data_IF_130331942384
#
_entry.id   IF_130331942384
#
_cell.length_a   1.000
_cell.length_b   1.000
_cell.length_c   1.000
_cell.angle_alpha   90.00
_cell.angle_beta   90.00
_cell.angle_gamma   90.00
#
_symmetry.space_group_name_H-M   'P 1'
#
loop_
_entity.id
_entity.type
_entity.pdbx_description
1 polymer ?
#
# COMPACT_ATOMS: atom_id res chain seq x y z
N UNK A 1 -0.37 -0.65 26.97
CA UNK A 1 -0.99 -0.65 25.70
C UNK A 1 -1.82 -1.57 25.48
N UNK A 2 -2.78 -1.66 23.90
CA UNK A 2 -3.88 -2.65 23.89
C UNK A 2 -3.78 -3.83 23.95
N UNK A 3 -2.49 -4.38 23.19
CA UNK A 3 -1.69 -5.63 23.02
C UNK A 3 -1.34 -6.49 24.88
N UNK A 4 -0.79 -5.23 25.55
CA UNK A 4 -0.98 -5.96 26.41
C UNK A 4 -2.01 -5.81 27.58
N UNK A 5 -3.02 -5.52 27.27
CA UNK A 5 -4.62 -6.04 27.91
C UNK A 5 -5.60 -6.61 27.04
N UNK A 6 -5.12 -7.15 25.79
CA UNK A 6 -5.72 -8.43 25.60
C UNK A 6 -6.77 -8.94 26.62
N UNK A 7 -7.99 -9.47 26.20
CA UNK A 7 -8.60 -10.29 27.36
C UNK A 7 -8.83 -9.14 28.74
N UNK A 8 -8.43 -7.93 28.83
CA UNK A 8 -8.76 -7.22 30.28
C UNK A 8 -9.61 -6.07 30.18
N UNK A 9 -9.95 -6.03 28.31
CA UNK A 9 -11.33 -4.99 28.29
C UNK A 9 -12.52 -5.52 28.88
N UNK A 10 -13.05 -5.38 29.92
CA UNK A 10 -14.49 -6.12 30.37
C UNK A 10 -15.48 -5.07 29.72
N UNK A 11 -15.54 -3.83 29.08
CA UNK A 11 -16.45 -2.87 28.30
C UNK A 11 -16.80 -3.09 26.84
N UNK A 12 -15.96 -4.16 26.52
CA UNK A 12 -16.12 -4.64 24.96
C UNK A 12 -16.72 -6.01 24.68
N UNK A 13 -17.46 -6.19 23.77
CA UNK A 13 -17.30 -7.94 22.99
C UNK A 13 -16.32 -8.60 22.68
N UNK A 14 -16.01 -9.93 23.06
CA UNK A 14 -15.10 -10.49 22.62
C UNK A 14 -14.66 -10.02 21.04
N UNK A 15 -15.20 -10.00 20.42
CA UNK A 15 -15.52 -9.47 19.16
C UNK A 15 -14.85 -8.21 18.68
N UNK A 16 -15.20 -7.21 19.62
CA UNK A 16 -14.83 -6.22 19.36
C UNK A 16 -13.59 -5.93 20.07
N UNK A 17 -13.07 -6.38 20.75
CA UNK A 17 -11.99 -6.47 21.43
C UNK A 17 -10.66 -7.26 20.54
N UNK A 18 -11.25 -8.50 19.90
CA UNK A 18 -9.96 -8.98 18.75
C UNK A 18 -9.98 -8.05 17.69
N UNK A 19 -11.00 -7.49 17.39
CA UNK A 19 -11.02 -6.67 16.36
C UNK A 19 -9.69 -5.43 16.83
N UNK A 20 -9.59 -4.93 18.01
CA UNK A 20 -9.24 -3.87 17.98
C UNK A 20 -7.94 -4.30 18.48
N UNK A 21 -7.51 -5.23 19.50
CA UNK A 21 -6.28 -6.16 19.68
C UNK A 21 -5.44 -6.69 17.99
N UNK A 22 -5.89 -6.64 17.21
CA UNK A 22 -5.65 -7.18 16.04
C UNK A 22 -4.89 -5.96 15.24
N UNK A 23 -6.35 -5.16 15.42
CA UNK A 23 -5.48 -3.26 14.83
C UNK A 23 -4.04 -2.93 15.20
N UNK A 24 -4.03 -3.19 16.44
CA UNK A 24 -2.35 -2.41 17.27
C UNK A 24 -1.72 -3.26 16.68
N UNK A 25 -2.09 -4.61 16.51
CA UNK A 25 -0.82 -5.76 16.05
C UNK A 25 -0.75 -5.25 14.87
N UNK A 26 -1.47 -4.94 13.31
CA UNK A 26 -1.39 -4.50 12.19
C UNK A 26 -0.41 -3.53 12.53
N UNK A 27 -1.17 -2.01 13.61
CA UNK A 27 0.07 -0.71 13.78
C UNK A 27 1.07 -1.20 14.04
N UNK A 28 1.57 -1.82 14.91
CA UNK A 28 2.76 -2.12 14.94
C UNK A 28 3.59 -3.14 13.98
N UNK A 29 2.90 -3.74 12.97
CA UNK A 29 3.62 -4.54 11.62
C UNK A 29 3.82 -3.30 10.76
N UNK A 30 3.01 -2.39 10.37
CA UNK A 30 3.09 -1.51 10.00
C UNK A 30 4.58 -0.05 10.29
N UNK A 31 3.77 0.12 11.52
CA UNK A 31 5.28 1.17 12.15
C UNK A 31 7.16 0.29 11.71
N UNK A 32 7.15 -0.89 12.07
CA UNK A 32 8.36 -1.39 11.96
C UNK A 32 8.71 -1.86 10.43
N UNK A 33 7.74 -2.03 9.77
CA UNK A 33 7.77 -2.02 8.30
C UNK A 33 8.24 -0.55 7.46
N UNK A 34 7.78 0.43 8.02
CA UNK A 34 8.12 2.10 7.58
C UNK A 34 9.20 2.52 8.09
N UNK A 35 9.73 1.62 9.73
CA UNK A 35 11.30 2.11 9.82
C UNK A 35 12.02 1.55 9.23
N UNK A 36 11.44 0.08 9.16
CA UNK A 36 13.33 -0.70 8.37
C UNK A 36 13.38 -0.45 7.28
N UNK A 37 12.34 0.51 6.63
CA UNK A 37 12.16 0.69 4.89
C UNK A 37 13.18 2.30 4.86
N UNK A 38 12.71 2.76 6.21
CA UNK A 38 13.22 4.62 5.89
C UNK A 38 15.01 3.86 6.20
N UNK A 39 15.43 3.17 7.54
CA UNK A 39 16.63 3.69 7.89
C UNK A 39 17.27 2.04 7.99
N UNK A 40 17.04 0.92 7.26
CA UNK A 40 18.10 0.11 7.19
C UNK A 40 18.13 -0.22 5.44
N UNK A 41 19.13 -0.82 4.87
CA UNK A 41 19.35 -1.69 3.82
C UNK A 41 17.74 -2.34 3.07
N UNK A 42 18.02 -2.29 1.75
CA UNK A 42 16.81 -3.53 1.16
C UNK A 42 17.42 -4.39 1.49
N UNK A 43 16.14 -5.34 2.02
CA UNK A 43 16.49 -6.49 2.17
C UNK A 43 17.23 -7.55 1.29
N UNK A 44 16.75 -7.20 -0.04
CA UNK A 44 17.32 -8.12 -1.02
C UNK A 44 18.60 -7.82 -1.66
N UNK A 45 19.27 -6.81 -1.15
CA UNK A 45 20.40 -6.09 -1.77
C UNK A 45 21.57 -6.26 -0.77
N UNK A 46 21.11 -7.18 0.83
CA UNK A 46 21.98 -7.40 2.14
C UNK A 46 21.58 -8.90 2.35
N UNK A 47 22.74 -9.14 3.39
CA UNK A 47 22.48 -10.41 4.28
C UNK A 47 21.60 -9.81 5.45
N UNK A 48 20.30 -10.36 5.61
CA UNK A 48 19.38 -9.61 6.03
C UNK A 48 19.69 -10.26 7.64
N UNK A 49 20.41 -11.47 7.94
CA UNK A 49 20.48 -11.99 9.34
C UNK A 49 21.76 -11.17 10.10
N UNK A 50 22.19 -10.44 9.37
CA UNK A 50 24.33 -10.23 9.81
C UNK A 50 23.64 -8.76 9.83
N UNK A 51 22.66 -8.04 8.87
CA UNK A 51 22.86 -6.84 8.28
C UNK A 51 21.86 -6.05 9.58
N UNK A 52 22.43 -5.00 9.79
CA UNK A 52 21.74 -4.27 10.95
C UNK A 52 20.29 -3.80 10.82
N UNK A 53 19.08 -4.03 11.29
CA UNK A 53 17.88 -3.84 11.18
C UNK A 53 17.71 -2.33 11.93
N UNK A 54 16.36 -2.03 12.56
CA UNK A 54 15.88 -1.18 13.65
C UNK A 54 15.41 -1.94 14.72
N UNK A 55 15.43 -0.90 15.93
CA UNK A 55 14.86 -1.53 16.85
C UNK A 55 13.26 -1.92 17.24
N UNK A 56 13.09 -3.11 18.10
CA UNK A 56 11.87 -3.59 18.01
C UNK A 56 11.70 -3.20 19.57
N UNK A 57 10.44 -2.57 19.38
CA UNK A 57 9.70 -1.75 20.61
C UNK A 57 8.52 -2.39 20.62
N UNK A 58 8.46 -3.69 21.39
CA UNK A 58 7.11 -4.71 21.33
C UNK A 58 6.72 -4.69 22.72
N UNK A 59 7.13 -3.87 23.60
CA UNK A 59 6.23 -3.21 24.97
C UNK A 59 6.33 -1.96 25.17
N UNK A 60 5.13 -1.32 25.71
CA UNK A 60 5.77 0.25 26.29
C UNK A 60 5.98 0.43 28.03
N UNK A 61 8.06 0.16 27.23
CA UNK A 61 8.76 0.50 28.40
C UNK A 61 9.11 1.52 28.31
N UNK A 62 9.27 2.90 28.61
CA UNK A 62 9.60 3.87 28.79
C UNK A 62 11.24 4.37 28.70
N UNK A 63 11.68 3.25 29.89
CA UNK A 63 12.98 2.54 30.37
C UNK A 63 13.63 1.41 29.67
N UNK A 64 12.65 1.07 28.95
CA UNK A 64 14.05 -0.12 28.10
C UNK A 64 15.11 0.61 26.74
N UNK A 65 15.99 -0.22 27.44
CA UNK A 65 17.18 -0.09 26.52
C UNK A 65 17.06 -0.79 25.56
N UNK A 66 16.53 0.21 24.19
CA UNK A 66 16.65 -1.00 22.97
C UNK A 66 18.11 -1.07 22.23
N UNK A 67 18.12 -2.23 21.61
CA UNK A 67 19.07 -2.50 21.00
C UNK A 67 18.65 -3.06 19.39
N UNK A 68 19.67 -2.46 18.35
CA UNK A 68 19.15 -3.05 16.81
C UNK A 68 19.02 -4.30 16.76
N UNK A 69 18.06 -4.93 16.07
CA UNK A 69 17.55 -6.30 15.64
C UNK A 69 18.38 -6.66 14.66
N UNK A 70 18.29 -7.69 13.87
CA UNK A 70 18.79 -7.78 12.64
C UNK A 70 17.70 -7.89 11.81
N UNK A 71 18.27 -7.25 10.58
CA UNK A 71 16.72 -6.76 9.50
C UNK A 71 15.79 -8.18 9.47
N UNK A 72 16.31 -9.45 9.09
CA UNK A 72 15.56 -10.45 9.46
C UNK A 72 14.71 -10.85 10.46
N UNK A 73 15.31 -10.15 11.67
CA UNK A 73 14.55 -10.22 12.84
C UNK A 73 13.26 -9.21 12.71
N UNK A 74 13.88 -7.71 12.61
CA UNK A 74 12.17 -7.12 11.80
C UNK A 74 11.14 -7.55 11.20
N UNK A 75 11.79 -7.68 9.86
CA UNK A 75 10.59 -8.43 9.16
C UNK A 75 9.91 -9.89 9.69
N UNK A 76 10.96 -10.88 10.29
CA UNK A 76 9.80 -11.78 10.77
C UNK A 76 9.10 -11.37 12.21
N UNK A 77 9.39 -10.05 12.86
CA UNK A 77 8.54 -9.55 13.51
C UNK A 77 7.02 -9.21 12.94
N UNK A 78 7.00 -8.02 11.67
CA UNK A 78 5.96 -7.99 10.81
C UNK A 78 5.28 -8.95 10.46
N UNK A 79 6.08 -9.67 9.74
CA UNK A 79 4.83 -11.01 9.46
C UNK A 79 4.62 -11.96 10.73
N UNK A 80 5.05 -11.64 11.91
CA UNK A 80 3.79 -12.74 12.67
C UNK A 80 3.02 -11.49 13.58
N UNK A 81 3.41 -9.86 13.18
CA UNK A 81 2.28 -9.48 13.90
C UNK A 81 1.15 -9.29 12.96
N UNK A 82 1.51 -9.71 11.35
CA UNK A 82 0.64 -9.23 10.33
C UNK A 82 -0.09 -10.98 10.85
N UNK A 83 0.16 -11.74 10.72
CA UNK A 83 -0.28 -12.93 10.68
C UNK A 83 -1.41 -13.26 12.14
N UNK A 84 -0.77 -12.79 13.25
CA UNK A 84 -1.85 -11.99 14.49
C UNK A 84 -2.72 -11.66 14.05
N UNK A 85 -2.39 -10.22 13.53
CA UNK A 85 -3.93 -9.02 13.31
C UNK A 85 -4.49 -10.39 12.45
N UNK A 86 -4.33 -10.68 11.34
CA UNK A 86 -5.71 -11.13 10.73
C UNK A 86 -6.46 -12.30 11.30
N UNK A 87 -5.69 -12.79 11.91
CA UNK A 87 -6.72 -14.11 13.04
C UNK A 87 -7.61 -13.23 13.93
N UNK A 88 -6.83 -12.37 14.59
CA UNK A 88 -7.93 -11.49 15.69
C UNK A 88 -8.90 -10.36 15.23
N UNK A 89 -8.38 -9.90 13.53
CA UNK A 89 -9.47 -9.13 13.14
C UNK A 89 -10.48 -9.88 12.59
N UNK A 90 -11.61 -9.50 12.63
CA UNK A 90 -13.40 -9.88 12.40
C UNK A 90 -14.07 -9.13 10.65
N UNK A 91 -13.08 -7.93 10.90
CA UNK A 91 -13.93 -6.92 9.86
C UNK A 91 -12.96 -7.23 8.31
N UNK A 92 -13.81 -7.48 7.48
CA UNK A 92 -12.89 -7.82 5.94
C UNK A 92 -12.95 -6.21 5.65
N UNK A 93 -13.98 -5.56 5.73
CA UNK A 93 -13.57 -3.95 4.99
C UNK A 93 -14.59 -3.03 6.05
N UNK A 94 -14.11 -1.92 5.71
CA UNK A 94 -15.17 -0.81 6.78
C UNK A 94 -15.50 0.02 5.36
N UNK A 95 -16.92 0.51 5.69
CA UNK A 95 -17.39 1.76 4.76
C UNK A 95 -16.80 2.88 4.94
N UNK A 96 -17.20 3.64 3.50
CA UNK A 96 -16.26 4.87 3.47
C UNK A 96 -16.69 5.88 4.36
N UNK A 97 -15.73 6.08 4.73
CA UNK A 97 -15.58 7.51 6.24
C UNK A 97 -15.10 6.74 7.15
N UNK A 98 -14.95 5.12 7.39
CA UNK A 98 -14.59 4.69 8.39
C UNK A 98 -13.16 3.66 8.44
N UNK A 99 -12.69 3.51 6.81
CA UNK A 99 -11.40 3.44 5.92
C UNK A 99 -10.48 4.08 6.64
N UNK A 100 -10.37 4.73 7.91
CA UNK A 100 -8.98 5.00 8.71
C UNK A 100 -8.98 3.72 9.31
N UNK A 101 -9.31 2.80 9.64
CA UNK A 101 -9.75 1.76 10.72
C UNK A 101 -8.83 0.40 9.79
N UNK A 102 -8.07 -0.44 10.31
CA UNK A 102 -7.19 -1.97 9.59
C UNK A 102 -8.51 -3.19 9.84
N UNK A 103 -8.21 -3.54 8.94
CA UNK A 103 -9.46 -4.96 8.32
C UNK A 103 -8.75 -6.04 8.02
N UNK A 104 -9.18 -7.33 7.45
CA UNK A 104 -8.65 -8.40 7.18
C UNK A 104 -7.93 -8.18 5.62
N UNK A 105 -8.52 -7.40 4.59
CA UNK A 105 -8.06 -6.94 3.33
C UNK A 105 -6.58 -6.79 3.53
N UNK A 106 -6.75 -5.27 4.60
CA UNK A 106 -5.12 -4.42 4.70
C UNK A 106 -4.16 -5.34 5.35
N UNK A 107 -4.92 -6.52 6.51
CA UNK A 107 -3.41 -7.59 6.63
C UNK A 107 -2.87 -7.94 5.07
N UNK A 108 -3.70 -8.81 4.58
CA UNK A 108 -2.94 -9.04 3.50
C UNK A 108 -2.53 -8.37 2.00
N UNK A 109 -2.84 -7.24 2.59
CA UNK A 109 -2.36 -5.87 1.96
C UNK A 109 -0.88 -5.50 1.75
N UNK A 110 -0.71 -5.26 3.74
CA UNK A 110 0.77 -5.47 3.68
C UNK A 110 1.14 -6.53 3.52
N UNK A 111 1.13 -7.59 3.88
CA UNK A 111 1.91 -8.70 3.65
C UNK A 111 2.11 -9.18 2.26
N UNK A 112 1.52 -8.81 1.36
CA UNK A 112 1.67 -8.53 -0.06
C UNK A 112 2.74 -7.83 -0.22
N UNK A 113 3.19 -6.08 0.36
CA UNK A 113 3.99 -5.31 0.44
C UNK A 113 5.48 -6.15 1.05
N UNK A 114 4.91 -6.40 2.20
CA UNK A 114 6.17 -7.36 2.77
C UNK A 114 7.11 -8.04 1.76
N UNK A 115 6.18 -9.31 1.42
CA UNK A 115 7.00 -10.34 0.55
C UNK A 115 7.66 -9.72 -1.04
N UNK A 116 6.66 -8.57 -1.49
CA UNK A 116 7.17 -7.90 -2.04
C UNK A 116 8.71 -7.61 -2.20
N UNK A 117 8.88 -6.81 -1.02
CA UNK A 117 10.04 -6.08 -0.25
C UNK A 117 11.27 -7.48 -0.16
N UNK A 118 10.95 -8.78 0.18
CA UNK A 118 11.66 -10.03 0.35
C UNK A 118 12.27 -10.54 -0.45
N UNK A 119 11.32 -9.65 -1.76
CA UNK A 119 11.53 -10.99 -2.77
C UNK A 119 10.90 -11.98 -3.04
N UNK A 120 10.36 -12.55 -2.19
CA UNK A 120 9.46 -13.73 -2.39
C UNK A 120 7.89 -13.70 -2.90
N UNK A 121 8.54 -13.81 -4.43
CA UNK A 121 7.42 -13.40 -5.40
C UNK A 121 5.95 -14.68 -5.06
N UNK A 122 6.58 -15.56 -4.61
CA UNK A 122 5.45 -16.57 -4.68
C UNK A 122 4.57 -15.90 -3.73
N UNK A 123 4.75 -15.66 -2.56
CA UNK A 123 4.39 -14.94 -1.24
C UNK A 123 3.55 -13.67 -1.54
N UNK A 124 4.11 -12.56 -2.38
CA UNK A 124 3.54 -11.50 -2.76
C UNK A 124 2.70 -11.63 -3.77
N UNK A 125 2.75 -12.86 -4.85
CA UNK A 125 1.58 -12.45 -5.85
C UNK A 125 0.61 -13.58 -4.87
N UNK A 126 0.42 -14.28 -4.16
CA UNK A 126 -0.76 -15.28 -2.87
C UNK A 126 -1.32 -14.16 -2.41
N UNK A 127 -0.93 -13.32 -1.68
CA UNK A 127 -1.16 -11.87 -0.75
C UNK A 127 -1.88 -10.93 -1.73
N UNK A 128 -1.43 -10.46 -2.85
CA UNK A 128 -2.04 -9.55 -3.71
C UNK A 128 -3.22 -10.13 -4.52
N UNK A 129 -3.24 -11.24 -4.94
CA UNK A 129 -4.41 -12.08 -5.00
C UNK A 129 -5.21 -12.08 -3.87
N UNK A 130 -4.98 -12.41 -3.15
CA UNK A 130 -6.13 -12.21 -2.30
C UNK A 130 -6.86 -11.00 -1.91
N UNK A 131 -6.27 -9.59 -1.80
CA UNK A 131 -6.65 -8.55 -2.01
C UNK A 131 -7.30 -8.28 -2.69
N UNK A 132 -6.83 -8.64 -4.37
CA UNK A 132 -7.77 -8.03 -5.30
C UNK A 132 -8.96 -9.30 -5.57
N UNK A 133 -9.49 -10.10 -5.27
CA UNK A 133 -10.34 -11.48 -4.68
C UNK A 133 -11.21 -10.54 -3.87
N UNK A 134 -10.71 -10.13 -2.73
CA UNK A 134 -11.55 -9.36 -2.12
C UNK A 134 -12.22 -8.12 -1.96
N UNK A 135 -11.22 -7.23 -2.48
CA UNK A 135 -11.47 -5.84 -3.00
C UNK A 135 -10.96 -5.55 -4.47
N UNK A 136 -11.61 -5.71 -5.92
CA UNK A 136 -11.11 -5.63 -7.47
C UNK A 136 -11.71 -4.62 -7.70
N UNK A 137 -12.05 -3.78 -6.94
CA UNK A 137 -12.61 -2.43 -7.64
C UNK A 137 -11.43 -1.50 -8.10
N UNK A 138 -10.95 -0.78 -9.29
CA UNK A 138 -10.32 -0.12 -9.94
C UNK A 138 -11.10 1.25 -10.01
N UNK A 139 -10.31 2.41 -10.07
CA UNK A 139 -11.07 3.84 -10.40
C UNK A 139 -10.98 3.81 -11.25
N UNK A 140 -11.87 4.26 -12.25
CA UNK A 140 -12.16 4.73 -13.82
C UNK A 140 -11.62 6.00 -13.99
N UNK A 141 -10.84 6.42 -14.08
CA UNK A 141 -9.73 7.57 -14.80
C UNK A 141 -10.63 8.33 -16.29
N UNK A 142 -11.21 7.27 -17.11
CA UNK A 142 -11.86 7.57 -18.13
C UNK A 142 -13.36 8.16 -18.07
N UNK A 143 -13.99 8.17 -17.00
CA UNK A 143 -14.93 9.04 -16.65
C UNK A 143 -14.96 10.70 -16.38
N UNK A 144 -15.58 10.94 -17.00
CA UNK A 144 -16.13 12.34 -16.67
C UNK A 144 -15.69 12.82 -14.81
N UNK A 145 -14.96 13.47 -14.29
CA UNK A 145 -14.63 14.12 -13.22
C UNK A 145 -14.56 12.66 -12.33
N UNK A 146 -13.32 12.11 -12.39
CA UNK A 146 -12.91 10.45 -11.62
C UNK A 146 -12.81 11.27 -10.50
N UNK A 147 -13.15 9.99 -8.87
CA UNK A 147 -12.25 10.66 -7.60
C UNK A 147 -11.25 10.12 -8.30
N UNK A 148 -9.99 10.53 -7.58
CA UNK A 148 -8.65 10.69 -7.33
C UNK A 148 -8.51 9.15 -6.94
N UNK A 149 -7.85 8.20 -7.19
CA UNK A 149 -7.30 7.15 -6.65
C UNK A 149 -6.54 7.45 -5.44
N UNK A 150 -5.70 8.17 -4.94
CA UNK A 150 -5.22 8.41 -3.45
C UNK A 150 -6.33 9.11 -2.50
N UNK A 151 -7.42 9.58 -2.97
CA UNK A 151 -8.75 9.78 -1.80
C UNK A 151 -9.33 8.89 -1.15
N UNK A 152 -9.33 9.01 0.17
CA UNK A 152 -10.50 7.50 1.11
C UNK A 152 -11.87 7.22 0.26
N UNK A 153 -12.28 8.57 -0.79
CA UNK A 153 -13.52 7.94 -1.65
C UNK A 153 -13.20 7.04 -2.57
N UNK A 154 -12.17 7.37 -2.70
CA UNK A 154 -12.25 6.38 -4.49
C UNK A 154 -12.42 4.81 -3.76
N UNK A 155 -12.62 4.16 -5.21
CA UNK A 155 -13.04 2.67 -5.13
C UNK A 155 -12.00 2.56 -4.54
N UNK A 156 -10.37 2.54 -4.89
CA UNK A 156 -9.81 1.72 -4.99
C UNK A 156 -9.13 1.64 -3.26
N UNK A 157 -10.06 2.40 -2.68
CA UNK A 157 -9.06 2.72 -1.32
C UNK A 157 -9.69 1.37 -0.15
N UNK A 158 -8.40 0.86 0.31
CA UNK A 158 -8.78 -0.05 1.38
C UNK A 158 -8.48 0.38 2.49
N UNK A 159 -7.77 1.12 2.93
CA UNK A 159 -7.58 2.07 4.31
C UNK A 159 -6.86 3.59 3.83
N UNK A 160 -7.09 4.76 5.08
CA UNK A 160 -6.53 5.93 4.58
C UNK A 160 -6.37 6.24 5.74
N UNK A 161 -5.08 6.33 6.13
CA UNK A 161 -4.39 6.73 7.77
C UNK A 161 -3.96 7.95 7.46
N UNK A 162 -3.44 8.49 6.68
CA UNK A 162 -2.72 9.25 6.64
C UNK A 162 -2.79 10.87 5.71
N UNK A 163 -2.73 12.26 6.39
CA UNK A 163 -2.54 12.96 5.77
C UNK A 163 -1.51 13.70 5.70
N UNK A 164 -0.71 13.00 5.02
CA UNK A 164 0.79 13.23 4.63
C UNK A 164 1.55 14.06 4.46
N UNK A 165 1.05 15.23 3.57
CA UNK A 165 1.33 16.21 2.87
C UNK A 165 -0.24 17.31 2.74
N UNK A 166 0.38 18.75 3.38
CA UNK A 166 -0.57 19.40 3.20
C UNK A 166 -0.52 19.65 1.64
N UNK A 167 -1.74 20.36 0.85
CA UNK A 167 -1.91 21.14 -0.20
C UNK A 167 -0.61 21.92 -0.82
N UNK A 168 0.30 22.63 -0.26
CA UNK A 168 1.24 23.39 0.04
C UNK A 168 2.42 22.93 -0.47
N UNK A 169 2.90 21.95 0.30
CA UNK A 169 3.88 20.64 0.12
C UNK A 169 3.67 19.88 -1.37
N UNK A 170 2.55 19.56 -1.62
CA UNK A 170 2.12 19.26 -2.80
C UNK A 170 2.32 19.61 -4.26
N UNK A 171 2.46 20.86 -3.88
CA UNK A 171 2.43 21.72 -5.07
C UNK A 171 4.26 22.49 -4.90
N UNK A 172 4.91 22.71 -4.12
CA UNK A 172 6.12 22.62 -3.51
C UNK A 172 7.39 22.16 -4.61
N UNK A 173 7.11 20.80 -5.00
CA UNK A 173 7.61 20.29 -5.77
C UNK A 173 7.41 20.10 -7.38
N UNK A 174 8.38 20.37 -7.77
CA UNK A 174 8.59 20.31 -9.59
C UNK A 174 8.62 18.82 -9.90
N UNK A 175 7.73 18.16 -10.93
CA UNK A 175 7.63 17.04 -11.19
C UNK A 175 8.78 17.05 -12.45
N UNK A 176 10.09 16.04 -12.39
CA UNK A 176 10.84 15.86 -13.18
C UNK A 176 10.25 15.53 -14.43
N UNK A 177 11.24 16.41 -15.64
CA UNK A 177 10.76 16.27 -17.39
C UNK A 177 10.55 14.63 -17.72
N UNK A 178 11.73 13.76 -17.18
CA UNK A 178 11.75 12.22 -17.50
C UNK A 178 10.98 11.55 -16.96
N UNK A 179 9.88 11.91 -15.91
CA UNK A 179 9.18 11.68 -15.30
C UNK A 179 7.69 11.76 -16.49
N UNK A 180 7.93 12.98 -17.09
CA UNK A 180 6.41 13.54 -18.00
C UNK A 180 6.67 12.93 -18.81
N UNK A 181 7.79 12.73 -19.55
CA UNK A 181 8.09 11.63 -20.79
C UNK A 181 7.54 10.35 -21.28
N UNK A 182 6.98 10.09 -19.47
CA UNK A 182 7.21 8.66 -19.71
C UNK A 182 5.15 8.56 -20.13
N UNK A 183 4.13 9.54 -19.81
CA UNK A 183 3.19 9.27 -20.11
C UNK A 183 2.69 9.43 -21.91
N UNK A 184 1.81 8.83 -22.51
CA UNK A 184 1.56 8.88 -23.88
C UNK A 184 0.73 9.91 -23.72
N UNK A 185 0.28 9.85 -24.78
CA UNK A 185 -1.45 10.88 -25.30
C UNK A 185 -2.55 9.70 -24.98
N UNK A 186 -3.48 10.35 -23.98
CA UNK A 186 -4.55 9.77 -23.32
C UNK A 186 -4.32 8.68 -22.16
N UNK A 187 -3.16 9.21 -21.63
CA UNK A 187 -3.08 8.66 -20.24
C UNK A 187 -3.83 9.61 -19.54
N UNK A 188 -4.97 9.50 -19.17
CA UNK A 188 -5.59 10.40 -18.06
C UNK A 188 -4.93 10.23 -16.74
N UNK A 189 -3.61 9.90 -16.46
CA UNK A 189 -2.83 9.92 -15.02
C UNK A 189 -2.20 11.10 -15.36
N UNK A 190 -1.98 11.24 -16.35
CA UNK A 190 -1.09 12.88 -16.95
C UNK A 190 -2.27 13.85 -16.50
N UNK A 191 -2.94 13.67 -16.78
CA UNK A 191 -4.12 14.85 -16.93
C UNK A 191 -4.88 15.11 -15.18
N UNK A 192 -4.98 14.41 -14.83
CA UNK A 192 -5.64 14.09 -13.67
C UNK A 192 -4.50 14.31 -12.01
N UNK A 193 -2.98 13.83 -12.22
CA UNK A 193 -2.56 14.00 -11.08
C UNK A 193 -1.65 14.99 -11.38
N UNK A 194 -0.93 15.78 -12.13
CA UNK A 194 -0.22 17.02 -12.93
C UNK A 194 -1.23 17.99 -12.83
N UNK A 195 -0.51 19.74 -12.47
CA UNK A 195 -1.20 20.39 -12.72
C UNK A 195 0.31 21.43 -13.45
N UNK A 196 0.24 21.82 -14.66
CA UNK A 196 1.05 22.66 -15.37
C UNK A 196 0.76 23.96 -15.17
N UNK A 197 1.92 24.44 -14.30
CA UNK A 197 1.72 25.72 -13.70
C UNK A 197 1.97 26.90 -14.72
N UNK A 198 3.57 26.90 -15.70
CA UNK A 198 3.91 27.20 -16.17
C UNK A 198 4.38 26.63 -17.45
N UNK A 199 4.39 26.74 -18.26
CA UNK A 199 5.56 26.41 -19.50
C UNK A 199 6.42 25.26 -18.84
N UNK A 200 7.17 25.45 -18.24
CA UNK A 200 8.62 24.73 -17.58
C UNK A 200 8.05 23.98 -16.22
N UNK A 201 7.07 24.28 -15.76
CA UNK A 201 6.81 23.73 -14.01
C UNK A 201 5.36 22.99 -14.01
N UNK A 202 5.61 21.99 -13.53
CA UNK A 202 4.23 20.99 -13.51
C UNK A 202 4.62 20.46 -12.34
N UNK A 203 3.20 20.54 -11.52
CA UNK A 203 3.66 19.89 -9.82
C UNK A 203 2.50 18.76 -9.80
N UNK A 204 2.66 17.83 -8.50
CA UNK A 204 1.40 17.09 -8.25
C UNK A 204 0.23 17.94 -7.95
N UNK A 205 -0.72 17.35 -8.52
CA UNK A 205 -2.28 17.67 -8.32
C UNK A 205 -2.65 16.57 -7.30
N UNK A 206 -2.31 15.47 -7.60
CA UNK A 206 -2.73 14.33 -6.78
C UNK A 206 -2.85 13.47 -5.46
N UNK A 207 -1.93 14.47 -4.61
CA UNK A 207 -2.02 14.83 -3.72
C UNK A 207 -2.37 15.92 -2.93
N UNK A 208 -3.55 16.82 -3.66
CA UNK A 208 -4.82 18.16 -3.48
C UNK A 208 -5.14 17.77 -1.90
N UNK A 209 -6.10 18.78 -1.81
CA UNK A 209 -6.88 18.94 -0.34
C UNK A 209 -6.08 18.51 0.80
N UNK A 210 -6.99 18.59 1.92
CA UNK A 210 -6.75 17.72 3.19
C UNK A 210 -7.11 16.85 3.61
N UNK A 211 -7.49 16.14 2.56
CA UNK A 211 -8.32 14.38 2.71
C UNK A 211 -7.20 13.16 3.12
N UNK A 212 -7.62 12.75 3.99
CA UNK A 212 -6.90 11.05 3.97
C UNK A 212 -6.65 10.50 2.85
N UNK A 213 -5.20 10.30 2.83
CA UNK A 213 -5.01 9.54 1.29
C UNK A 213 -5.16 8.17 1.44
N UNK A 214 -5.01 7.18 0.81
CA UNK A 214 -5.24 5.71 0.34
C UNK A 214 -3.46 5.26 1.12
N UNK A 215 -3.33 4.69 2.32
CA UNK A 215 -2.33 4.03 2.35
C UNK A 215 -2.48 2.50 1.69
N UNK A 216 -3.44 1.78 1.63
CA UNK A 216 -3.74 1.09 0.71
C UNK A 216 -4.79 0.76 -0.63
N UNK A 217 -3.97 0.30 -1.23
CA UNK A 217 -5.60 1.12 -2.50
C UNK A 217 -5.27 -0.53 -3.77
N UNK A 218 -6.06 -0.84 -4.47
CA UNK A 218 -6.21 -1.73 -5.53
C UNK A 218 -5.29 -1.76 -6.09
N UNK A 219 -5.32 -0.67 -6.62
CA UNK A 219 -4.26 -0.64 -8.20
C UNK A 219 -2.59 -0.93 -8.04
N UNK A 220 -2.26 -0.62 -6.29
CA UNK A 220 -1.05 -1.31 -6.39
C UNK A 220 -0.97 -3.10 -6.13
N UNK A 221 -2.08 -3.70 -5.90
CA UNK A 221 -1.88 -5.28 -5.87
C UNK A 221 -1.75 -5.72 -7.20
N UNK A 222 -2.78 -4.58 -7.83
CA UNK A 222 -2.87 -5.42 -9.49
C UNK A 222 -0.91 -5.62 -10.18
N UNK A 223 -0.36 -3.80 -9.35
CA UNK A 223 1.42 -4.30 -9.89
C UNK A 223 1.68 -4.92 -9.29
N UNK A 224 1.87 -5.36 -7.55
CA UNK A 224 2.62 -6.83 -7.04
C UNK A 224 1.93 -8.11 -7.61
N UNK A 225 0.95 -8.04 -7.87
CA UNK A 225 0.51 -9.61 -9.03
C UNK A 225 1.44 -9.81 -10.15
N UNK A 226 0.76 -8.61 -10.65
CA UNK A 226 2.03 -8.53 -12.38
C UNK A 226 3.28 -8.20 -12.04
N UNK A 227 4.30 -7.64 -11.41
CA UNK A 227 5.47 -7.69 -11.34
C UNK A 227 5.84 -9.47 -10.55
N UNK A 228 5.19 -10.15 -9.76
CA UNK A 228 5.23 -11.02 -8.74
C UNK A 228 5.08 -12.34 -10.09
N UNK A 229 3.97 -12.18 -10.67
CA UNK A 229 4.12 -13.09 -11.68
C UNK A 229 5.48 -12.93 -13.12
N UNK A 230 5.68 -11.89 -13.20
CA UNK A 230 6.67 -11.56 -14.23
C UNK A 230 8.01 -12.03 -13.56
N UNK A 231 8.28 -12.34 -12.34
CA UNK A 231 9.36 -12.48 -11.68
C UNK A 231 9.84 -14.04 -11.93
N UNK A 232 8.35 -14.94 -11.33
CA UNK A 232 7.83 -16.10 -11.50
C UNK A 232 8.21 -16.89 -13.14
N UNK A 233 7.90 -16.06 -14.37
CA UNK A 233 8.14 -16.49 -15.65
C UNK A 233 6.40 -16.60 -15.92
N UNK A 234 5.87 -16.24 -15.69
CA UNK A 234 4.43 -16.61 -15.74
C UNK A 234 4.08 -14.69 -16.32
N UNK A 235 4.48 -14.75 -17.81
CA UNK A 235 4.24 -13.05 -18.20
C UNK A 235 2.96 -13.38 -18.95
N UNK A 236 2.06 -14.28 -19.40
CA UNK A 236 0.46 -14.16 -19.20
C UNK A 236 -0.27 -13.86 -18.27
N UNK A 237 -0.31 -14.40 -16.95
CA UNK A 237 -0.66 -13.63 -15.98
C UNK A 237 0.00 -12.31 -15.56
N UNK A 238 1.20 -11.80 -15.77
CA UNK A 238 1.42 -10.45 -15.83
C UNK A 238 1.02 -9.42 -16.52
N UNK A 239 0.86 -9.57 -17.77
CA UNK A 239 0.38 -9.24 -18.69
C UNK A 239 -1.23 -8.70 -18.24
N UNK A 240 -1.62 -9.57 -18.02
CA UNK A 240 -2.93 -9.89 -17.92
C UNK A 240 -3.43 -8.89 -16.33
N UNK A 241 -2.74 -8.75 -15.69
CA UNK A 241 -3.04 -7.74 -14.57
C UNK A 241 -2.82 -6.44 -15.23
N UNK A 242 -1.48 -6.17 -15.51
CA UNK A 242 -1.11 -4.97 -15.76
C UNK A 242 -2.57 -4.50 -16.96
N UNK A 243 -3.04 -4.93 -17.56
CA UNK A 243 -3.91 -4.51 -19.08
C UNK A 243 -5.32 -4.25 -17.92
N UNK A 244 -5.93 -5.24 -17.31
CA UNK A 244 -6.95 -4.36 -16.18
C UNK A 244 -6.45 -3.27 -15.96
N UNK A 245 -5.26 -2.85 -14.99
CA UNK A 245 -5.15 -1.26 -14.38
C UNK A 245 -5.24 -0.26 -15.98
N UNK A 246 -4.68 -0.73 -16.87
CA UNK A 246 -4.18 -0.16 -17.77
C UNK A 246 -5.69 0.64 -18.46
N UNK A 247 -6.79 -0.67 -18.64
CA UNK A 247 -7.92 -0.15 -19.03
C UNK A 247 -8.53 0.79 -18.56
N UNK A 248 -8.10 1.25 -17.08
CA UNK A 248 -8.91 2.38 -16.33
C UNK A 248 -8.16 3.87 -16.87
N UNK A 249 -6.91 3.43 -17.34
CA UNK A 249 -6.01 5.00 -17.18
C UNK A 249 -5.76 5.41 -18.38
N UNK A 250 -6.19 4.44 -19.71
CA UNK A 250 -6.12 5.36 -21.01
C UNK A 250 -7.43 5.32 -21.51
N UNK A 251 -7.47 6.69 -22.26
CA UNK A 251 -8.94 6.90 -23.33
C UNK A 251 -9.15 5.45 -24.06
N UNK A 252 -10.39 5.18 -24.17
CA UNK A 252 -10.39 4.47 -24.87
C UNK A 252 -10.13 3.83 -26.22
N UNK A 253 -10.26 4.86 -26.75
CA UNK A 253 -9.37 4.42 -28.23
C UNK A 253 -8.43 4.19 -28.83
N UNK A 254 -7.45 4.55 -27.70
CA UNK A 254 -5.91 4.69 -27.80
C UNK A 254 -5.56 3.35 -26.77
N UNK A 255 -6.22 2.51 -26.52
CA UNK A 255 -6.04 1.72 -25.18
C UNK A 255 -5.81 0.45 -25.84
N UNK A 256 -6.56 -0.10 -26.95
CA UNK A 256 -6.08 -1.12 -27.34
C UNK A 256 -4.67 -1.13 -28.17
N UNK A 257 -3.79 0.25 -28.78
CA UNK A 257 -2.86 0.01 -29.19
C UNK A 257 -1.71 0.25 -28.38
N UNK A 258 -1.80 0.44 -27.21
CA UNK A 258 -1.29 0.67 -25.64
C UNK A 258 -1.13 -1.07 -24.94
N UNK A 259 -2.10 -1.46 -25.20
CA UNK A 259 -1.95 -2.78 -24.62
C UNK A 259 -1.43 -4.21 -25.60
N UNK A 260 -1.46 -3.71 -26.85
CA UNK A 260 -0.43 -4.69 -27.48
C UNK A 260 0.97 -4.08 -27.52
N UNK A 261 1.65 -2.81 -26.71
CA UNK A 261 2.89 -3.16 -26.80
C UNK A 261 3.37 -3.62 -25.14
N UNK A 262 2.55 -4.29 -24.70
CA UNK A 262 2.34 -4.82 -23.47
C UNK A 262 2.85 -6.50 -23.63
N UNK A 263 2.50 -6.97 -24.56
CA UNK A 263 2.66 -8.59 -25.56
C UNK A 263 3.47 -8.46 -26.16
#
# INVERSE_FOLDING_TARGET
TIIANDGKMTNFSTADNNQLVGEAYMMRAYCHFLLANLYAEPYTKVKPDTTRGVPLSLEADVNAVLTNSSLAQVYAQVESDIDKAYSLMNKDSWSQGFNYRFNKISAQALKARVELYKGNWSGALQAAQSVITAHPALQDLTVSSPTLPNSYKSDESIVSLEQVMTATYARAGQVADDLLSLYKVGDYRYDYYYNQLTASVTTVSKGGGGDYRSTFRSAEFYLIAAEASAQLGDLTTAKTYLKQLMAKRYMASLYPQYASDVD
#
